data_IF_607735690944
#
_entry.id   IF_607735690944
#
_cell.length_a   1.000
_cell.length_b   1.000
_cell.length_c   1.000
_cell.angle_alpha   90.00
_cell.angle_beta   90.00
_cell.angle_gamma   90.00
#
_symmetry.space_group_name_H-M   'P 1'
#
loop_
_entity.id
_entity.type
_entity.pdbx_description
1 polymer ?
#
# COMPACT_ATOMS: atom_id res chain seq x y z
N UNK A 1 47.71 -19.99 -28.71
CA UNK A 1 47.89 -19.03 -27.73
C UNK A 1 47.20 -17.86 -28.07
N UNK A 2 47.01 -17.66 -29.14
CA UNK A 2 46.12 -16.80 -29.96
C UNK A 2 44.30 -17.13 -29.90
N UNK A 3 44.31 -18.20 -30.15
CA UNK A 3 42.84 -18.45 -29.68
C UNK A 3 42.33 -18.67 -28.32
N UNK A 4 43.20 -18.97 -27.57
CA UNK A 4 42.84 -18.57 -26.16
C UNK A 4 42.66 -17.11 -25.35
N UNK A 5 43.49 -16.37 -26.14
CA UNK A 5 43.34 -14.72 -26.04
C UNK A 5 42.09 -14.31 -26.31
N UNK A 6 41.89 -14.56 -27.79
CA UNK A 6 40.41 -14.32 -28.04
C UNK A 6 39.37 -14.92 -27.88
N UNK A 7 39.18 -15.89 -27.11
CA UNK A 7 38.44 -16.73 -26.50
C UNK A 7 38.46 -16.00 -24.87
N UNK A 8 38.99 -15.85 -24.39
CA UNK A 8 39.32 -14.92 -23.13
C UNK A 8 38.62 -13.18 -23.52
N UNK A 9 39.20 -12.49 -24.47
CA UNK A 9 38.51 -11.18 -24.45
C UNK A 9 36.67 -11.52 -25.10
N UNK A 10 36.41 -12.39 -25.77
CA UNK A 10 35.72 -12.34 -26.28
C UNK A 10 34.57 -12.54 -25.15
N UNK A 11 34.95 -13.32 -24.48
CA UNK A 11 33.76 -13.78 -22.94
C UNK A 11 34.20 -12.81 -22.27
N UNK A 12 35.03 -11.91 -22.12
CA UNK A 12 35.05 -10.53 -20.99
C UNK A 12 34.25 -9.65 -21.54
N UNK A 13 33.85 -9.30 -23.29
CA UNK A 13 33.21 -8.79 -23.92
C UNK A 13 31.45 -9.03 -23.38
N UNK A 14 31.41 -10.38 -23.93
CA UNK A 14 30.59 -10.65 -23.12
C UNK A 14 29.25 -10.64 -21.98
N UNK A 15 30.56 -10.83 -20.65
CA UNK A 15 30.44 -10.43 -19.16
C UNK A 15 30.11 -9.11 -19.08
N UNK A 16 30.79 -8.24 -19.57
CA UNK A 16 30.88 -6.70 -19.59
C UNK A 16 29.47 -6.23 -20.10
N UNK A 17 28.92 -6.72 -21.22
CA UNK A 17 27.57 -6.52 -21.71
C UNK A 17 26.93 -7.35 -21.22
N UNK A 18 26.86 -8.21 -20.46
CA UNK A 18 25.64 -8.69 -19.27
C UNK A 18 25.52 -8.28 -18.41
N UNK A 19 26.89 -7.55 -17.55
CA UNK A 19 27.05 -6.80 -16.23
C UNK A 19 26.25 -5.54 -15.95
N UNK A 20 26.55 -4.53 -17.68
CA UNK A 20 25.98 -3.61 -18.18
C UNK A 20 24.81 -3.22 -17.28
N UNK A 21 23.54 -4.37 -17.36
CA UNK A 21 22.27 -3.58 -16.96
C UNK A 21 22.04 -3.85 -15.56
N UNK A 22 23.09 -4.49 -14.77
CA UNK A 22 22.87 -5.06 -13.29
C UNK A 22 23.84 -3.62 -12.63
N UNK A 23 24.77 -3.08 -13.62
CA UNK A 23 25.57 -1.77 -12.89
C UNK A 23 24.79 -1.17 -13.01
N UNK A 24 24.24 -0.65 -13.47
CA UNK A 24 22.95 0.67 -14.34
C UNK A 24 22.22 0.34 -13.09
N UNK A 25 21.16 -0.59 -13.22
CA UNK A 25 20.30 -0.62 -12.18
C UNK A 25 20.96 -0.52 -10.85
N UNK A 26 22.36 -1.14 -10.34
CA UNK A 26 23.09 -1.34 -8.93
C UNK A 26 23.30 0.48 -8.58
N UNK A 27 22.99 1.34 -9.98
CA UNK A 27 23.43 2.73 -9.88
C UNK A 27 22.19 3.80 -9.69
N UNK A 28 21.29 3.47 -10.13
CA UNK A 28 19.56 4.01 -9.83
C UNK A 28 19.59 3.45 -8.64
N UNK A 29 19.46 2.74 -8.51
CA UNK A 29 19.40 2.20 -6.83
C UNK A 29 19.79 3.17 -6.02
N UNK A 30 20.96 3.06 -5.88
CA UNK A 30 22.16 3.89 -5.33
C UNK A 30 21.78 5.70 -5.10
N UNK A 31 21.36 5.87 -6.23
CA UNK A 31 21.24 7.22 -6.55
C UNK A 31 19.56 7.80 -6.54
N UNK A 32 18.60 7.21 -6.90
CA UNK A 32 17.26 7.39 -6.39
C UNK A 32 16.38 6.61 -4.99
N UNK A 33 17.13 6.07 -4.94
CA UNK A 33 16.69 4.74 -3.67
C UNK A 33 15.75 3.81 -4.47
N UNK A 34 15.72 2.59 -4.06
CA UNK A 34 15.45 1.21 -4.40
C UNK A 34 13.46 1.30 -4.77
N UNK A 35 12.89 2.12 -3.30
CA UNK A 35 11.63 2.31 -4.21
C UNK A 35 11.19 3.31 -4.79
N UNK A 36 12.11 4.30 -5.95
CA UNK A 36 12.00 5.22 -6.58
C UNK A 36 11.60 5.03 -7.55
N UNK A 37 10.33 5.93 -8.48
CA UNK A 37 9.77 5.57 -9.81
C UNK A 37 10.50 5.20 -10.58
N UNK A 38 12.24 6.17 -10.63
CA UNK A 38 13.33 6.08 -11.96
C UNK A 38 13.61 4.61 -11.17
N UNK A 39 13.87 4.11 -10.14
CA UNK A 39 14.59 2.76 -10.32
C UNK A 39 13.48 1.76 -10.88
N UNK A 40 12.33 1.29 -10.33
CA UNK A 40 11.14 0.62 -10.64
C UNK A 40 11.02 0.23 -12.09
N UNK A 41 10.64 1.79 -12.43
CA UNK A 41 10.61 2.25 -14.24
C UNK A 41 11.40 1.04 -14.61
N UNK A 42 12.43 2.23 -14.66
CA UNK A 42 13.67 1.30 -15.05
C UNK A 42 14.18 -0.40 -15.38
N UNK A 43 14.28 -0.85 -14.03
CA UNK A 43 14.02 -2.65 -13.72
C UNK A 43 13.20 -2.87 -14.61
N UNK A 44 11.47 -2.98 -14.83
CA UNK A 44 10.75 -3.09 -15.30
C UNK A 44 10.75 -2.91 -17.20
N UNK A 45 11.37 -1.83 -17.64
CA UNK A 45 12.24 -1.63 -19.14
C UNK A 45 12.90 -2.81 -19.07
N UNK A 46 13.91 -2.89 -18.43
CA UNK A 46 15.00 -3.90 -18.57
C UNK A 46 14.35 -5.50 -18.62
N UNK A 47 14.22 -5.58 -17.95
CA UNK A 47 13.70 -7.13 -16.96
C UNK A 47 12.37 -7.55 -17.78
N UNK A 48 11.60 -6.87 -17.80
CA UNK A 48 9.95 -7.24 -18.11
C UNK A 48 9.18 -7.61 -17.04
N UNK A 49 9.67 -7.40 -15.60
CA UNK A 49 9.27 -8.05 -14.51
C UNK A 49 9.02 -6.70 -13.34
N UNK A 50 8.53 -6.91 -12.55
CA UNK A 50 8.37 -5.81 -11.36
C UNK A 50 9.44 -6.55 -10.36
N UNK A 51 10.52 -5.61 -9.75
CA UNK A 51 11.35 -5.73 -8.63
C UNK A 51 10.59 -6.54 -7.51
N UNK A 52 9.17 -6.09 -6.46
CA UNK A 52 8.73 -6.48 -6.03
C UNK A 52 7.37 -7.11 -6.09
N UNK A 53 6.99 -8.33 -5.06
CA UNK A 53 5.49 -8.44 -5.29
C UNK A 53 4.49 -7.51 -5.18
N UNK A 54 3.50 -7.59 -5.52
CA UNK A 54 2.39 -6.87 -5.74
C UNK A 54 1.19 -6.78 -5.03
N UNK A 55 1.39 -6.06 -4.14
CA UNK A 55 -0.21 -6.15 -3.10
C UNK A 55 -0.91 -6.25 -2.82
N UNK A 56 -2.29 -5.98 -4.75
CA UNK A 56 -2.81 -6.72 -5.14
C UNK A 56 -2.87 -6.83 -6.55
N UNK A 57 -3.67 -7.72 -7.38
CA UNK A 57 -3.40 -7.81 -8.81
C UNK A 57 -4.62 -6.48 -10.05
N UNK A 58 -5.22 -6.37 -8.44
CA UNK A 58 -6.02 -5.44 -9.29
C UNK A 58 -5.65 -4.10 -9.99
N UNK A 59 -6.77 -3.19 -10.70
CA UNK A 59 -6.22 -1.23 -10.52
C UNK A 59 -6.43 -0.87 -9.04
N UNK A 60 -5.88 -0.38 -8.65
CA UNK A 60 -5.07 0.77 -7.06
C UNK A 60 -7.13 1.51 -7.34
N UNK A 61 -7.09 1.73 -8.59
CA UNK A 61 -8.30 3.08 -8.46
C UNK A 61 -9.78 2.14 -7.77
N UNK A 62 -9.26 1.07 -7.59
CA UNK A 62 -10.56 0.12 -7.24
C UNK A 62 -10.73 0.49 -5.46
N UNK A 63 -9.65 0.26 -4.53
CA UNK A 63 -9.45 0.79 -3.58
C UNK A 63 -9.58 2.40 -3.63
N UNK A 64 -9.56 3.27 -4.15
CA UNK A 64 -9.69 4.79 -4.10
C UNK A 64 -11.09 5.17 -4.33
N UNK A 65 -11.96 3.98 -5.17
CA UNK A 65 -13.46 4.31 -5.42
C UNK A 65 -14.29 4.21 -4.28
N UNK A 66 -14.08 3.17 -3.78
CA UNK A 66 -14.79 3.30 -2.09
C UNK A 66 -14.28 3.91 -1.28
N UNK A 67 -13.52 4.53 -1.37
CA UNK A 67 -13.39 5.75 -0.52
C UNK A 67 -14.50 6.74 -0.67
N UNK A 68 -14.68 7.03 -2.15
CA UNK A 68 -16.12 7.86 -2.23
C UNK A 68 -17.06 7.32 -1.88
N UNK A 69 -17.45 5.74 -1.93
CA UNK A 69 -18.70 5.30 -1.54
C UNK A 69 -18.79 4.86 -0.26
N UNK A 70 -17.59 5.33 0.50
CA UNK A 70 -17.63 5.48 2.31
C UNK A 70 -18.40 6.34 2.67
N UNK A 71 -18.06 7.37 1.56
CA UNK A 71 -18.99 9.12 2.01
C UNK A 71 -20.66 8.95 1.51
N UNK A 72 -20.81 8.21 0.95
CA UNK A 72 -22.47 7.65 0.64
C UNK A 72 -22.82 7.02 1.45
N UNK A 73 -22.31 6.03 2.44
CA UNK A 73 -22.52 5.31 3.14
C UNK A 73 -23.39 5.65 3.68
N UNK A 74 -24.86 5.01 3.71
CA UNK A 74 -25.93 5.66 5.06
C UNK A 74 -25.91 5.12 6.52
N UNK A 75 -25.05 4.20 6.09
CA UNK A 75 -24.75 3.45 8.25
C UNK A 75 -23.65 4.13 8.68
N UNK A 76 -23.57 5.50 9.51
CA UNK A 76 -22.77 6.19 9.81
C UNK A 76 -22.62 5.58 11.52
N UNK A 77 -21.71 5.94 11.86
CA UNK A 77 -21.31 5.71 13.36
C UNK A 77 -20.76 7.20 13.59
N UNK A 78 -21.09 7.69 14.74
CA UNK A 78 -20.03 8.64 15.29
C UNK A 78 -19.31 8.66 16.21
N UNK A 79 -17.98 8.89 16.67
CA UNK A 79 -17.10 8.46 17.75
C UNK A 79 -16.33 9.29 18.37
N UNK A 80 -15.83 9.72 19.19
CA UNK A 80 -14.71 10.91 19.10
C UNK A 80 -13.78 10.92 19.32
N UNK A 81 -12.99 9.73 18.83
CA UNK A 81 -11.69 9.72 17.82
C UNK A 81 -11.65 8.07 17.28
N UNK A 82 -11.18 8.20 15.92
CA UNK A 82 -11.28 7.11 14.87
C UNK A 82 -9.50 6.83 15.22
N UNK A 83 -8.73 6.01 15.38
CA UNK A 83 -7.37 6.00 16.05
C UNK A 83 -6.60 5.30 14.39
N UNK A 84 -5.62 5.84 14.04
CA UNK A 84 -4.91 4.96 13.00
C UNK A 84 -4.35 3.85 13.92
N UNK A 85 -4.57 2.49 12.72
CA UNK A 85 -4.15 1.16 13.10
C UNK A 85 -3.03 0.92 13.66
N UNK A 86 -1.85 1.52 12.85
CA UNK A 86 -0.32 1.70 12.99
C UNK A 86 0.28 2.55 13.99
N UNK A 87 -0.31 3.26 13.93
CA UNK A 87 -0.01 4.94 14.57
C UNK A 87 0.60 5.82 13.93
N UNK A 88 0.87 5.81 12.30
CA UNK A 88 1.30 6.56 11.36
C UNK A 88 0.68 7.60 11.55
N UNK A 89 0.84 9.06 11.66
CA UNK A 89 0.01 10.02 11.02
C UNK A 89 0.06 10.03 9.90
N UNK A 90 -0.76 10.84 9.33
CA UNK A 90 -1.34 11.48 7.76
C UNK A 90 0.07 12.08 7.77
N UNK A 91 0.25 12.55 6.51
CA UNK A 91 1.74 13.34 5.84
C UNK A 91 3.20 12.75 6.72
N UNK A 92 3.35 11.44 6.91
CA UNK A 92 3.80 10.54 7.19
C UNK A 92 4.37 10.39 5.97
N UNK A 93 6.17 10.50 5.79
CA UNK A 93 6.72 9.88 4.65
C UNK A 93 7.10 8.67 4.49
N UNK A 94 7.39 8.13 3.19
CA UNK A 94 7.70 6.92 3.04
C UNK A 94 8.59 6.41 3.45
N UNK A 95 9.35 7.37 3.44
CA UNK A 95 10.72 7.03 4.29
C UNK A 95 10.97 7.01 5.65
N UNK A 96 9.84 7.50 6.17
CA UNK A 96 9.84 7.72 7.51
C UNK A 96 9.17 5.99 8.02
N UNK A 97 7.80 5.59 7.27
CA UNK A 97 7.48 4.45 7.82
C UNK A 97 8.32 3.28 7.90
N UNK A 98 9.35 3.56 6.14
CA UNK A 98 10.36 2.28 5.70
C UNK A 98 11.45 2.33 6.98
N UNK A 99 11.98 3.57 7.49
CA UNK A 99 13.07 3.50 8.65
C UNK A 99 12.57 2.69 9.91
N UNK A 100 11.14 2.60 10.53
CA UNK A 100 10.56 2.02 11.44
C UNK A 100 9.99 0.40 11.31
N UNK A 101 9.78 -0.23 10.29
CA UNK A 101 9.23 -1.38 9.66
C UNK A 101 9.80 -1.65 8.57
N UNK A 102 10.95 -1.84 8.24
CA UNK A 102 11.99 -2.37 7.39
C UNK A 102 11.48 -2.10 5.83
N UNK A 103 11.41 -3.38 5.26
CA UNK A 103 11.20 -3.94 4.05
C UNK A 103 9.97 -3.84 4.02
N UNK A 104 8.94 -3.52 3.26
CA UNK A 104 7.22 -4.16 2.69
C UNK A 104 7.54 -5.50 1.91
N UNK A 105 6.66 -6.35 2.50
CA UNK A 105 6.15 -7.72 2.08
C UNK A 105 5.87 -7.35 0.63
N UNK A 106 5.34 -6.53 0.14
CA UNK A 106 5.00 -6.00 -1.47
C UNK A 106 4.74 -4.58 -1.73
N UNK A 107 5.19 -4.17 -2.94
CA UNK A 107 5.40 -2.87 -3.47
C UNK A 107 4.37 -2.49 -4.33
N UNK A 108 3.59 -1.45 -4.54
CA UNK A 108 3.21 -1.00 -5.86
C UNK A 108 3.17 0.25 -5.56
N UNK A 109 3.97 0.78 -7.39
CA UNK A 109 3.83 2.29 -7.52
C UNK A 109 3.65 2.27 -8.81
N UNK A 110 2.88 3.73 -8.99
CA UNK A 110 2.07 4.45 -10.18
C UNK A 110 2.64 5.51 -10.48
N UNK A 111 2.47 6.32 -11.64
CA UNK A 111 2.68 7.69 -11.49
C UNK A 111 2.20 8.13 -12.70
N UNK A 112 1.16 9.06 -11.96
CA UNK A 112 0.44 9.55 -12.96
C UNK A 112 0.61 11.57 -13.20
N UNK A 113 1.64 11.81 -14.33
CA UNK A 113 1.69 12.94 -14.79
C UNK A 113 2.54 13.15 -14.11
N UNK A 114 2.76 14.18 -12.92
CA UNK A 114 3.95 14.43 -11.94
C UNK A 114 3.38 13.62 -10.44
N UNK A 115 2.29 12.92 -10.48
CA UNK A 115 2.40 12.24 -9.03
C UNK A 115 2.41 11.14 -9.04
N UNK A 116 3.39 10.58 -7.58
CA UNK A 116 3.62 9.02 -7.52
C UNK A 116 3.01 8.82 -6.56
N UNK A 117 2.22 7.66 -6.64
CA UNK A 117 1.57 6.90 -5.99
C UNK A 117 2.31 5.88 -5.23
N UNK A 118 2.47 5.38 -4.11
CA UNK A 118 3.24 4.57 -3.67
C UNK A 118 2.44 3.78 -2.47
N UNK A 119 2.08 2.32 -2.73
CA UNK A 119 1.42 1.36 -1.87
C UNK A 119 2.39 0.36 -1.64
N UNK A 120 2.72 0.55 0.40
CA UNK A 120 3.71 -0.63 0.79
C UNK A 120 2.38 -1.12 1.79
N UNK A 121 3.04 -2.54 1.07
CA UNK A 121 2.07 -3.94 2.01
C UNK A 121 3.13 -4.48 3.29
N UNK A 122 2.24 -4.88 4.38
CA UNK A 122 3.10 -5.36 5.33
C UNK A 122 1.99 -6.57 5.99
N UNK A 123 2.69 -8.09 6.40
CA UNK A 123 1.78 -8.58 6.24
C UNK A 123 2.50 -8.80 8.36
N UNK A 124 0.68 -8.91 8.67
CA UNK A 124 0.70 -8.37 10.53
C UNK A 124 -0.37 -9.29 11.08
N UNK A 125 -0.34 -8.79 12.27
CA UNK A 125 -1.26 -9.93 12.89
C UNK A 125 -2.21 -8.51 13.85
N UNK A 126 -3.39 -8.32 13.65
CA UNK A 126 -4.69 -7.78 14.43
C UNK A 126 -6.27 -8.04 14.58
N UNK A 127 -6.54 -7.65 15.31
CA UNK A 127 -7.50 -8.64 15.89
C UNK A 127 -7.49 -10.09 16.12
N UNK A 128 -6.66 -10.89 16.43
CA UNK A 128 -6.23 -11.98 16.19
C UNK A 128 -6.59 -12.76 15.18
N UNK A 129 -6.53 -12.03 13.89
CA UNK A 129 -6.41 -12.45 12.38
C UNK A 129 -5.28 -11.80 11.91
N UNK A 130 -4.36 -12.64 10.82
CA UNK A 130 -3.71 -12.62 9.86
C UNK A 130 -4.45 -11.30 8.83
N UNK A 131 -3.49 -10.22 8.73
CA UNK A 131 -4.04 -9.30 7.50
C UNK A 131 -2.79 -8.68 7.01
N UNK A 132 -2.98 -7.97 6.05
CA UNK A 132 -1.88 -7.28 5.14
C UNK A 132 -2.88 -5.98 5.21
N UNK A 133 -1.60 -5.33 5.88
CA UNK A 133 -1.85 -3.53 6.10
C UNK A 133 -1.19 -2.80 5.07
N UNK A 134 -1.57 -2.27 4.43
CA UNK A 134 -1.69 -1.30 2.93
C UNK A 134 -1.42 0.04 3.65
N UNK A 135 -0.20 0.52 3.45
CA UNK A 135 0.14 2.14 3.33
C UNK A 135 0.50 3.07 1.52
N UNK A 136 -0.80 3.81 1.84
CA UNK A 136 -1.39 4.14 0.47
C UNK A 136 -0.30 5.75 0.80
N UNK A 137 0.72 6.47 -0.17
CA UNK A 137 1.61 7.43 -0.16
C UNK A 137 0.94 8.17 -1.27
N UNK A 138 0.69 9.69 -1.09
CA UNK A 138 0.49 10.31 -2.58
C UNK A 138 1.62 11.60 -2.77
N UNK A 139 2.48 11.51 -3.44
CA UNK A 139 3.95 12.04 -3.79
C UNK A 139 4.77 12.60 -2.03
N UNK A 140 4.98 10.85 -1.75
CA UNK A 140 5.89 10.37 -0.57
C UNK A 140 4.41 10.78 0.82
N UNK A 141 3.48 11.36 1.02
CA UNK A 141 2.82 11.55 2.13
C UNK A 141 1.90 10.31 2.24
N UNK A 142 1.78 9.84 3.68
CA UNK A 142 0.65 8.86 3.53
C UNK A 142 -0.35 9.67 3.67
N UNK A 143 -1.93 8.74 3.35
CA UNK A 143 -3.09 9.43 3.45
C UNK A 143 -3.77 8.41 3.75
N UNK A 144 -3.80 7.70 2.99
CA UNK A 144 -4.54 6.20 3.62
C UNK A 144 -3.99 4.86 4.29
N UNK A 145 -4.56 4.31 4.73
CA UNK A 145 -4.19 2.69 5.64
C UNK A 145 -5.27 1.93 5.43
N UNK A 146 -4.88 0.83 4.82
CA UNK A 146 -6.19 -0.71 4.59
C UNK A 146 -5.64 -1.19 4.96
N UNK A 147 -6.31 -2.69 6.29
CA UNK A 147 -6.35 -3.71 6.43
C UNK A 147 -7.39 -4.51 5.72
N UNK A 148 -6.36 -5.39 4.95
CA UNK A 148 -7.21 -6.15 4.26
C UNK A 148 -7.11 -7.76 4.89
N UNK A 149 -7.96 -8.53 5.02
CA UNK A 149 -8.03 -9.93 6.06
C UNK A 149 -8.62 -10.75 4.72
N UNK A 150 -7.73 -11.42 4.08
CA UNK A 150 -7.92 -12.53 2.61
C UNK A 150 -8.23 -13.85 3.75
N UNK A 151 -7.86 -14.33 4.63
CA UNK A 151 -7.76 -15.40 5.27
C UNK A 151 -9.01 -15.44 6.07
N UNK A 152 -9.97 -15.26 5.59
CA UNK A 152 -11.35 -15.62 7.28
C UNK A 152 -12.02 -16.90 7.27
N UNK A 153 -12.30 -16.98 8.67
CA UNK A 153 -12.85 -17.94 9.10
C UNK A 153 -14.66 -17.52 9.19
N UNK A 154 -15.23 -18.67 9.30
CA UNK A 154 -17.23 -18.34 9.16
C UNK A 154 -17.28 -16.99 9.61
N UNK A 155 -16.73 -16.99 11.01
CA UNK A 155 -16.85 -16.18 12.42
C UNK A 155 -15.78 -14.80 12.45
N UNK A 156 -15.48 -14.90 11.27
CA UNK A 156 -14.22 -13.26 11.28
C UNK A 156 -14.78 -12.21 11.07
N UNK A 157 -16.33 -11.97 10.61
CA UNK A 157 -16.81 -10.37 9.86
C UNK A 157 -17.28 -10.17 11.34
N UNK A 158 -18.13 -11.20 12.14
CA UNK A 158 -18.19 -11.03 13.14
C UNK A 158 -17.85 -10.49 14.37
N UNK A 159 -16.49 -11.75 14.68
CA UNK A 159 -15.72 -11.16 15.22
C UNK A 159 -14.78 -9.61 15.44
N UNK A 160 -14.64 -9.44 14.14
CA UNK A 160 -13.81 -8.03 13.94
C UNK A 160 -14.86 -6.70 14.33
N UNK A 161 -16.24 -7.12 13.77
CA UNK A 161 -17.09 -5.94 14.12
C UNK A 161 -17.03 -5.45 15.47
N UNK A 162 -17.24 -7.30 16.17
CA UNK A 162 -17.36 -6.48 17.94
C UNK A 162 -16.40 -6.34 18.14
N UNK A 163 -14.99 -6.58 18.08
CA UNK A 163 -14.09 -5.43 18.20
C UNK A 163 -13.67 -4.19 17.47
N UNK A 164 -14.57 -4.11 16.91
CA UNK A 164 -14.74 -2.79 16.98
C UNK A 164 -15.72 -1.63 17.45
N UNK A 165 -16.82 -2.61 17.61
CA UNK A 165 -18.00 -2.01 19.25
C UNK A 165 -17.52 -1.83 20.26
N UNK A 166 -16.52 -3.05 20.56
CA UNK A 166 -15.95 -2.80 22.15
C UNK A 166 -14.71 -1.59 21.87
N UNK A 167 -13.84 -1.37 20.89
CA UNK A 167 -12.49 -0.54 21.07
C UNK A 167 -13.77 1.47 20.69
N UNK A 168 -14.65 1.32 19.96
CA UNK A 168 -15.31 2.72 20.21
C UNK A 168 -16.60 3.00 21.17
N UNK A 169 -17.15 1.65 21.95
CA UNK A 169 -18.13 2.15 22.67
C UNK A 169 -19.28 2.45 21.58
N UNK A 170 -19.34 1.64 20.97
CA UNK A 170 -20.93 1.85 20.09
C UNK A 170 -21.40 0.53 19.34
N UNK A 171 -22.95 0.51 19.44
CA UNK A 171 -24.01 -0.59 19.12
C UNK A 171 -23.30 -0.65 17.34
N UNK A 172 -23.08 -1.36 16.72
CA UNK A 172 -23.09 -1.73 15.31
C UNK A 172 -23.37 -2.90 14.85
N UNK A 173 -25.09 -2.87 14.51
CA UNK A 173 -25.43 -4.06 13.56
C UNK A 173 -25.01 -4.47 12.66
N UNK A 174 -25.10 -5.88 12.32
CA UNK A 174 -24.04 -6.28 10.98
C UNK A 174 -24.37 -5.93 9.92
N UNK A 175 -23.78 -5.01 9.36
CA UNK A 175 -23.72 -4.86 8.33
C UNK A 175 -22.53 -5.34 7.30
N UNK A 176 -22.67 -4.96 5.71
CA UNK A 176 -22.14 -5.79 4.77
C UNK A 176 -20.97 -4.84 4.71
N UNK A 177 -21.66 -3.17 4.64
CA UNK A 177 -20.57 -2.01 4.91
C UNK A 177 -20.95 -0.89 5.83
N UNK A 178 -19.98 -0.43 6.67
CA UNK A 178 -20.57 0.53 7.29
C UNK A 178 -19.18 1.68 7.67
N UNK A 179 -19.48 3.15 7.98
CA UNK A 179 -18.52 4.05 8.38
C UNK A 179 -18.41 4.28 9.86
N UNK A 180 -17.64 4.42 10.39
CA UNK A 180 -17.40 5.36 11.62
C UNK A 180 -16.30 6.58 11.42
N UNK A 181 -16.67 7.75 12.17
CA UNK A 181 -16.49 9.14 11.70
C UNK A 181 -16.44 9.46 13.35
N UNK A 182 -15.20 10.32 12.99
CA UNK A 182 -14.76 11.11 14.05
C UNK A 182 -15.05 12.39 13.92
N UNK A 183 -14.86 13.49 14.63
CA UNK A 183 -15.06 14.78 15.18
C UNK A 183 -13.78 15.85 14.20
N UNK A 184 -12.64 15.04 13.80
CA UNK A 184 -11.64 15.89 13.16
C UNK A 184 -12.10 15.17 11.79
N UNK A 185 -12.58 15.10 10.87
CA UNK A 185 -12.69 13.87 9.64
C UNK A 185 -12.23 12.86 9.50
N UNK A 186 -11.53 12.26 10.62
CA UNK A 186 -11.18 10.95 10.59
C UNK A 186 -12.15 9.70 10.28
N UNK A 187 -12.28 8.76 9.25
CA UNK A 187 -12.79 7.71 8.83
C UNK A 187 -12.40 6.49 9.07
N UNK A 188 -13.42 5.57 9.32
CA UNK A 188 -12.88 4.36 9.06
C UNK A 188 -14.20 3.43 8.68
N UNK A 189 -13.84 3.19 7.63
CA UNK A 189 -14.76 2.29 6.47
C UNK A 189 -14.44 0.55 6.58
N UNK A 190 -15.51 -0.14 6.87
CA UNK A 190 -15.62 -1.25 6.91
C UNK A 190 -16.14 -1.50 5.45
N UNK A 191 -15.57 -2.56 4.92
CA UNK A 191 -16.53 -3.72 3.63
C UNK A 191 -16.17 -4.77 4.04
N UNK A 192 -17.09 -5.22 3.49
CA UNK A 192 -17.68 -6.82 3.84
C UNK A 192 -18.06 -7.28 2.12
N UNK A 193 -16.79 -7.99 1.44
CA UNK A 193 -16.96 -8.10 0.22
C UNK A 193 -17.82 -9.52 0.14
N UNK A 194 -17.82 -10.55 1.04
CA UNK A 194 -18.03 -11.75 1.25
C UNK A 194 -16.73 -12.77 0.40
N UNK A 195 -15.89 -12.30 -0.19
CA UNK A 195 -14.46 -12.68 -0.01
C UNK A 195 -13.53 -12.40 0.78
N UNK A 196 -13.13 -11.20 0.92
CA UNK A 196 -12.56 -10.73 2.05
C UNK A 196 -12.90 -9.22 2.65
N UNK A 197 -12.43 -8.58 3.97
CA UNK A 197 -12.80 -7.93 4.93
C UNK A 197 -11.86 -6.59 4.65
N UNK A 198 -12.02 -5.23 4.34
CA UNK A 198 -11.32 -4.57 4.39
C UNK A 198 -11.27 -3.47 5.69
N UNK A 199 -10.68 -2.73 6.17
CA UNK A 199 -10.44 -1.59 7.26
C UNK A 199 -9.79 -0.17 6.56
N UNK A 200 -10.20 0.61 6.11
CA UNK A 200 -9.70 1.85 5.48
C UNK A 200 -10.23 3.19 6.34
N UNK A 201 -8.62 3.27 6.57
CA UNK A 201 -9.01 4.52 7.66
C UNK A 201 -7.92 5.85 6.65
N UNK A 202 -8.45 6.56 6.50
CA UNK A 202 -8.91 8.40 5.58
C UNK A 202 -9.14 9.08 6.58
N UNK A 203 -8.30 10.49 5.99
CA UNK A 203 -9.14 11.87 6.81
C UNK A 203 -9.10 12.66 5.54
N UNK A 204 -10.31 12.76 5.55
CA UNK A 204 -10.78 13.82 4.23
C UNK A 204 -10.28 15.68 4.21
N UNK A 205 -9.98 16.47 5.41
CA UNK A 205 -9.25 17.07 5.40
C UNK A 205 -7.71 17.20 5.18
N UNK A 206 -7.05 15.61 4.75
CA UNK A 206 -5.87 15.71 4.15
C UNK A 206 -5.69 15.83 2.81
N UNK A 207 -5.10 17.13 2.54
CA UNK A 207 -4.56 17.80 1.09
C UNK A 207 -4.46 16.56 0.30
N UNK A 208 -3.36 15.33 0.63
CA UNK A 208 -3.36 13.97 -0.32
C UNK A 208 -4.49 13.39 -0.73
N UNK A 209 -5.64 13.02 0.20
CA UNK A 209 -6.55 12.47 -0.38
C UNK A 209 -7.78 13.42 -0.98
N UNK A 210 -7.75 14.73 -0.91
CA UNK A 210 -8.16 15.76 -1.85
C UNK A 210 -8.09 15.71 -2.89
N UNK A 211 -6.58 15.70 -2.97
CA UNK A 211 -6.34 15.77 -4.55
C UNK A 211 -5.86 14.37 -5.32
N UNK A 212 -5.98 13.36 -4.57
CA UNK A 212 -6.27 11.92 -5.38
C UNK A 212 -7.82 11.41 -5.54
N UNK A 213 -8.84 12.05 -4.50
CA UNK A 213 -10.27 12.30 -4.96
C UNK A 213 -11.08 13.37 -6.29
N UNK A 214 -9.81 13.94 -6.92
CA UNK A 214 -10.33 14.65 -7.88
C UNK A 214 -9.89 14.00 -9.48
N UNK A 215 -9.03 13.31 -9.72
CA UNK A 215 -8.35 12.64 -10.33
C UNK A 215 -9.28 11.40 -10.80
#
# INVERSE_FOLDING_TARGET
MIIFLVLFFSLMLLLALGFRHSFYLTMIKKIYGQYSYAYVSKYKSITKRNPYSYCFKDDFLYHLKSVNEALKCTKLFEVDKVDVLKGFPYDTSFKQVFDQHNQPDCFVLNKNKKNILKIAGYNSQVFQQKEKSLLYFWNDKLFMQELVFGDLKENSPQNIIQQLQDKYDIAIPYHKNFTIKDTRDNYLYFTDSGFYLSLKIFNLNNQSIQAVLKH
#
